data_IF_185719546617
#
_entry.id   IF_185719546617
#
_cell.length_a   1.000
_cell.length_b   1.000
_cell.length_c   1.000
_cell.angle_alpha   90.00
_cell.angle_beta   90.00
_cell.angle_gamma   90.00
#
_symmetry.space_group_name_H-M   'P 1'
#
loop_
_entity.id
_entity.type
_entity.pdbx_description
1 polymer ?
#
# COMPACT_ATOMS: atom_id res chain seq x y z
N UNK A 1 15.72 5.61 6.86
CA UNK A 1 14.75 4.60 6.09
C UNK A 1 13.98 4.64 5.38
N UNK A 2 13.62 3.89 4.03
CA UNK A 2 12.74 4.09 3.27
C UNK A 2 11.51 3.01 3.81
N UNK A 3 10.29 3.32 3.59
CA UNK A 3 9.71 2.21 3.22
C UNK A 3 8.03 2.00 2.48
N UNK A 4 7.78 0.83 1.87
CA UNK A 4 6.44 0.86 0.98
C UNK A 4 5.19 1.22 2.09
N UNK A 5 4.38 2.03 1.81
CA UNK A 5 3.14 1.69 2.97
C UNK A 5 2.26 1.57 1.98
N UNK A 6 1.49 0.45 2.41
CA UNK A 6 -0.06 -0.27 1.59
C UNK A 6 -0.84 0.72 2.72
N UNK A 7 -1.87 1.56 1.61
CA UNK A 7 -3.07 2.05 2.32
C UNK A 7 -4.23 1.58 1.79
N UNK A 8 -5.25 1.72 1.85
CA UNK A 8 -6.82 1.66 1.60
C UNK A 8 -7.67 2.51 2.63
N UNK A 9 -8.04 3.64 1.41
CA UNK A 9 -8.61 4.40 1.70
C UNK A 9 -10.15 4.66 1.25
N UNK A 10 -11.10 4.58 2.35
CA UNK A 10 -12.61 4.44 2.00
C UNK A 10 -13.35 5.79 1.64
N UNK A 11 -14.08 5.45 1.23
CA UNK A 11 -14.92 7.17 1.07
C UNK A 11 -15.11 7.86 1.95
N UNK A 12 -15.46 7.45 2.46
CA UNK A 12 -15.52 8.87 4.27
C UNK A 12 -14.18 9.11 4.91
N UNK A 13 -13.12 8.59 3.95
CA UNK A 13 -12.00 9.35 4.11
C UNK A 13 -11.27 8.44 5.60
N UNK A 14 -11.76 7.12 5.87
CA UNK A 14 -11.22 6.47 7.16
C UNK A 14 -9.89 5.89 5.57
N UNK A 15 -8.80 5.42 6.85
CA UNK A 15 -7.71 5.07 5.86
C UNK A 15 -7.33 3.97 6.92
N UNK A 16 -7.21 2.49 6.29
CA UNK A 16 -6.36 1.76 7.10
C UNK A 16 -5.22 1.28 6.19
N UNK A 17 -4.13 0.88 7.36
CA UNK A 17 -2.78 0.97 6.70
C UNK A 17 -3.11 -0.64 6.64
N UNK A 18 -2.43 -1.60 5.50
CA UNK A 18 -2.54 -2.74 5.30
C UNK A 18 -1.34 -3.50 5.31
N UNK A 19 -0.07 -2.98 5.26
CA UNK A 19 1.37 -3.44 5.49
C UNK A 19 2.32 -2.32 5.47
N UNK A 20 3.74 -2.46 5.88
CA UNK A 20 4.92 -1.65 6.09
C UNK A 20 5.83 -2.06 5.48
N UNK A 21 6.47 -2.05 4.90
CA UNK A 21 7.49 -2.83 4.57
C UNK A 21 8.65 -1.73 3.81
N UNK A 22 9.58 -2.78 4.35
CA UNK A 22 11.08 -2.04 4.13
C UNK A 22 11.96 -2.04 2.44
N UNK A 23 12.22 -0.60 2.14
CA UNK A 23 12.32 -0.52 0.30
C UNK A 23 13.79 -2.00 0.48
N UNK A 24 14.35 -1.89 1.05
CA UNK A 24 15.66 -2.52 0.64
C UNK A 24 15.51 -3.45 0.44
N UNK A 25 14.60 -4.64 1.36
CA UNK A 25 14.23 -6.08 1.40
C UNK A 25 13.19 -6.68 0.57
N UNK A 26 12.07 -5.48 0.27
CA UNK A 26 11.15 -5.83 -0.37
C UNK A 26 10.87 -5.17 -2.28
N UNK A 27 10.52 -5.62 -3.01
CA UNK A 27 10.21 -5.32 -4.52
C UNK A 27 9.15 -4.54 -4.61
N UNK A 28 9.05 -4.43 -5.45
CA UNK A 28 7.90 -3.26 -6.01
C UNK A 28 7.01 -4.14 -6.34
N UNK A 29 7.57 -5.74 -6.68
CA UNK A 29 6.64 -6.73 -7.67
C UNK A 29 5.92 -7.48 -6.06
N UNK A 30 6.61 -7.37 -5.18
CA UNK A 30 5.92 -8.49 -3.88
C UNK A 30 4.88 -7.44 -3.50
N UNK A 31 5.21 -5.54 -3.75
CA UNK A 31 4.00 -4.91 -2.38
C UNK A 31 2.99 -4.99 -3.63
N UNK A 32 3.27 -5.14 -5.42
CA UNK A 32 2.09 -5.16 -6.45
C UNK A 32 1.07 -6.77 -6.04
N UNK A 33 1.71 -7.54 -5.35
CA UNK A 33 1.40 -9.19 -5.42
C UNK A 33 0.53 -8.72 -3.66
N UNK A 34 1.12 -8.38 -2.86
CA UNK A 34 0.56 -8.55 -1.71
C UNK A 34 -0.81 -7.30 -1.91
N UNK A 35 -0.74 -6.17 -3.03
CA UNK A 35 -2.60 -5.69 -3.08
C UNK A 35 -3.26 -6.38 -4.00
N UNK A 36 -2.78 -7.10 -4.52
CA UNK A 36 -3.19 -8.03 -5.31
C UNK A 36 -3.94 -8.73 -4.32
N UNK A 37 -3.22 -9.71 -4.05
CA UNK A 37 -4.27 -11.03 -3.06
C UNK A 37 -4.81 -10.04 -1.84
N UNK A 38 -4.14 -9.43 -1.44
CA UNK A 38 -5.51 -8.63 -0.56
C UNK A 38 -7.15 -8.27 -1.42
N UNK A 39 -6.84 -7.94 -1.88
CA UNK A 39 -7.88 -7.53 -3.14
C UNK A 39 -8.49 -8.30 -3.57
N UNK A 40 -8.24 -9.59 -3.96
CA UNK A 40 -8.61 -10.55 -4.23
C UNK A 40 -9.38 -11.67 -2.71
N UNK A 41 -8.53 -11.53 -2.01
CA UNK A 41 -9.33 -12.54 -0.57
C UNK A 41 -10.38 -11.23 0.00
N UNK A 42 -10.66 -10.44 -0.09
CA UNK A 42 -11.70 -9.26 0.32
C UNK A 42 -12.64 -8.67 -0.21
N UNK A 43 -12.20 -8.66 -1.32
CA UNK A 43 -13.21 -8.24 -2.64
C UNK A 43 -13.76 -8.75 -3.72
N UNK A 44 -13.33 -9.97 -3.71
CA UNK A 44 -13.67 -11.04 -4.92
C UNK A 44 -13.52 -12.41 -4.09
N UNK A 45 -13.64 -12.99 -2.92
CA UNK A 45 -13.95 -13.95 -2.19
C UNK A 45 -13.27 -14.91 -2.46
N UNK A 46 -11.85 -14.74 -3.29
CA UNK A 46 -10.52 -15.85 -3.54
C UNK A 46 -10.80 -15.98 -4.86
N UNK A 47 -11.33 -15.36 -5.72
CA UNK A 47 -11.36 -15.32 -6.79
C UNK A 47 -10.81 -14.75 -7.57
N UNK A 48 -10.21 -14.63 -8.94
CA UNK A 48 -9.53 -14.13 -9.22
C UNK A 48 -10.28 -13.06 -9.82
N UNK A 49 -9.34 -11.51 -10.08
CA UNK A 49 -10.73 -10.41 -10.11
C UNK A 49 -10.41 -9.82 -12.11
N UNK A 50 -10.90 -9.74 -12.57
CA UNK A 50 -11.07 -9.38 -13.59
C UNK A 50 -10.48 -8.30 -13.98
N UNK A 51 -9.98 -7.37 -13.70
CA UNK A 51 -9.68 -6.05 -13.52
C UNK A 51 -8.06 -6.25 -13.59
N UNK A 52 -7.28 -5.62 -14.86
CA UNK A 52 -6.04 -5.59 -14.98
C UNK A 52 -5.11 -4.60 -14.06
N UNK A 53 -6.21 -3.35 -13.40
CA UNK A 53 -5.39 -2.53 -12.94
C UNK A 53 -4.54 -3.15 -11.78
N UNK A 54 -4.74 -4.25 -11.13
CA UNK A 54 -4.58 -4.69 -9.77
C UNK A 54 -2.31 -5.31 -10.22
N UNK A 55 -2.69 -5.43 -11.17
CA UNK A 55 -1.10 -5.69 -11.63
C UNK A 55 -0.13 -4.27 -11.65
N UNK A 56 -0.68 -3.46 -11.70
CA UNK A 56 0.03 -1.78 -11.61
C UNK A 56 0.18 -1.25 -10.07
N UNK A 57 -0.45 -2.36 -9.02
CA UNK A 57 0.05 -2.11 -7.71
C UNK A 57 -0.99 -1.02 -6.91
N UNK A 58 -2.44 -1.32 -7.80
CA UNK A 58 -3.74 -0.17 -7.23
C UNK A 58 -4.69 -0.97 -7.56
N UNK A 59 -5.64 -1.10 -6.86
CA UNK A 59 -7.09 -0.92 -7.05
C UNK A 59 -8.00 -0.19 -6.77
N UNK A 60 -9.14 0.35 -7.18
CA UNK A 60 -10.25 1.16 -6.86
C UNK A 60 -11.42 0.61 -7.78
N UNK A 61 -12.58 1.42 -6.51
CA UNK A 61 -13.69 1.00 -6.73
C UNK A 61 -14.25 2.70 -6.33
N UNK A 62 -15.93 2.38 -6.85
CA UNK A 62 -15.96 3.80 -5.98
C UNK A 62 -16.25 4.35 -4.71
N UNK A 63 -15.95 2.96 -3.86
CA UNK A 63 -15.84 3.17 -2.35
C UNK A 63 -14.68 3.00 -1.61
N UNK A 64 -13.81 2.52 -2.02
CA UNK A 64 -12.48 2.23 -1.52
C UNK A 64 -11.55 2.37 -2.58
N UNK A 65 -10.46 2.72 -2.24
CA UNK A 65 -9.10 3.05 -3.41
C UNK A 65 -7.85 2.64 -2.15
N UNK A 66 -7.17 1.10 -3.00
CA UNK A 66 -5.81 1.25 -2.25
C UNK A 66 -4.81 1.03 -3.32
N UNK A 67 -3.93 1.44 -2.89
CA UNK A 67 -2.37 1.54 -3.49
C UNK A 67 -1.36 1.55 -2.04
N UNK A 68 0.45 1.95 -2.85
CA UNK A 68 0.76 2.33 -1.83
C UNK A 68 2.22 3.23 -2.31
N UNK A 69 2.81 3.86 -1.13
CA UNK A 69 3.72 5.07 -1.49
C UNK A 69 4.75 4.85 -1.05
N UNK A 70 6.12 5.46 -1.05
CA UNK A 70 7.04 5.11 -0.46
C UNK A 70 7.43 6.52 0.78
N UNK A 71 7.51 6.33 1.71
CA UNK A 71 7.64 7.18 3.06
C UNK A 71 8.91 7.22 3.29
N UNK A 72 9.83 7.84 3.81
CA UNK A 72 10.98 7.98 4.93
C UNK A 72 10.18 7.99 5.97
N UNK A 73 10.94 7.51 6.92
CA UNK A 73 10.58 7.01 8.42
C UNK A 73 12.11 7.33 8.72
N UNK A 74 11.85 8.55 10.39
CA UNK A 74 12.81 9.02 10.85
C UNK A 74 13.64 8.13 11.36
N UNK A 75 14.98 8.10 11.26
CA UNK A 75 16.59 7.44 12.08
C UNK A 75 16.28 8.09 13.58
N UNK A 76 16.45 9.15 12.42
CA UNK A 76 16.35 9.96 13.04
C UNK A 76 17.03 11.00 13.11
N UNK A 77 17.14 10.69 13.47
CA UNK A 77 17.51 12.26 12.76
C UNK A 77 16.68 12.70 12.82
N UNK A 78 17.24 12.94 13.40
CA UNK A 78 16.74 13.59 13.24
C UNK A 78 16.96 14.37 12.86
N UNK A 79 16.67 14.30 12.86
CA UNK A 79 16.37 14.97 12.76
C UNK A 79 16.21 15.30 12.09
N UNK A 80 16.72 15.37 12.52
CA UNK A 80 15.24 16.25 12.12
C UNK A 80 15.18 16.81 11.79
N UNK A 81 15.01 17.15 12.33
CA UNK A 81 14.03 17.60 12.17
C UNK A 81 13.90 18.17 12.73
N UNK A 82 14.28 18.32 12.79
CA UNK A 82 14.52 19.37 13.27
C UNK A 82 14.29 20.38 13.02
N UNK A 83 14.08 20.15 13.56
CA UNK A 83 13.81 20.77 13.32
C UNK A 83 13.85 21.27 13.41
N UNK A 84 13.90 21.43 13.68
CA UNK A 84 13.50 21.91 13.57
C UNK A 84 13.39 22.25 13.66
#
# INVERSE_FOLDING_TARGET
MKVYVIKEVFRDYEINILGVYNVDTTSEDDIKKAIYNYVKDKYYSGEEPSDYYFYEGFYSDRDVAIDYTVESVGDNNGENYKEE
#
